data_IF_509685802664
#
_entry.id   IF_509685802664
#
_cell.length_a   1.000
_cell.length_b   1.000
_cell.length_c   1.000
_cell.angle_alpha   90.00
_cell.angle_beta   90.00
_cell.angle_gamma   90.00
#
_symmetry.space_group_name_H-M   'P 1'
#
loop_
_entity.id
_entity.type
_entity.pdbx_description
1 polymer ?
#
# COMPACT_ATOMS: atom_id res chain seq x y z
N UNK A 1 4.68 -4.33 6.66
CA UNK A 1 3.93 -3.21 6.64
C UNK A 1 2.33 -3.92 5.95
N UNK A 2 2.16 -4.28 5.38
CA UNK A 2 0.89 -5.04 5.09
C UNK A 2 -0.17 -6.02 5.30
N UNK A 3 0.81 -6.69 6.02
CA UNK A 3 -0.45 -7.50 6.53
C UNK A 3 -0.72 -7.08 8.13
N UNK A 4 -0.04 -6.08 8.64
CA UNK A 4 -0.17 -4.99 9.65
C UNK A 4 -1.87 -4.13 9.32
N UNK A 5 -1.35 -3.73 7.96
CA UNK A 5 -2.44 -2.87 8.18
C UNK A 5 -3.99 -4.06 7.59
N UNK A 6 -3.87 -4.95 6.95
CA UNK A 6 -5.09 -5.67 6.69
C UNK A 6 -5.70 -6.11 7.75
N UNK A 7 -5.17 -6.65 8.85
CA UNK A 7 -5.15 -7.04 10.23
C UNK A 7 -6.02 -5.45 11.08
N UNK A 8 -5.44 -4.47 10.89
CA UNK A 8 -5.96 -3.29 11.37
C UNK A 8 -7.02 -2.52 11.03
N UNK A 9 -7.22 -3.07 9.44
CA UNK A 9 -8.44 -2.33 9.05
C UNK A 9 -9.72 -3.40 9.42
N UNK A 10 -9.06 -4.93 9.39
CA UNK A 10 -10.27 -5.68 10.12
C UNK A 10 -10.35 -5.32 11.67
N UNK A 11 -9.77 -5.11 12.36
CA UNK A 11 -9.99 -4.76 13.95
C UNK A 11 -10.85 -3.53 14.24
N UNK A 12 -11.03 -2.59 12.86
CA UNK A 12 -11.32 -1.25 12.97
C UNK A 12 -13.05 -1.29 12.24
N UNK A 13 -13.24 -2.36 11.78
CA UNK A 13 -14.14 -2.33 10.33
C UNK A 13 -15.42 -1.67 10.76
N UNK A 14 -15.66 -2.03 12.44
CA UNK A 14 -16.87 -1.43 13.10
C UNK A 14 -16.68 0.31 13.64
N UNK A 15 -16.06 0.67 13.40
CA UNK A 15 -15.22 2.32 13.94
C UNK A 15 -15.71 3.05 12.80
N UNK A 16 -15.51 4.25 12.91
CA UNK A 16 -15.44 5.43 12.28
C UNK A 16 -14.09 5.52 11.69
N UNK A 17 -13.38 5.23 11.65
CA UNK A 17 -11.92 4.93 11.11
C UNK A 17 -11.51 4.26 10.03
N UNK A 18 -11.38 4.57 8.89
CA UNK A 18 -10.90 4.34 7.82
C UNK A 18 -8.99 4.37 7.36
N UNK A 19 -9.26 3.11 7.09
CA UNK A 19 -7.41 2.73 6.96
C UNK A 19 -7.49 2.22 5.41
N UNK A 20 -6.62 3.12 4.55
CA UNK A 20 -6.00 2.90 3.52
C UNK A 20 -4.82 2.86 3.66
N UNK A 21 -4.01 2.02 2.34
CA UNK A 21 -2.90 1.64 2.12
C UNK A 21 -1.91 2.27 0.71
N UNK A 22 -1.60 3.20 1.16
CA UNK A 22 -0.73 3.98 -0.38
C UNK A 22 0.57 3.10 -0.58
N UNK A 23 0.88 2.68 -1.66
CA UNK A 23 2.06 1.41 -2.07
C UNK A 23 2.97 2.03 -3.32
N UNK A 24 3.61 3.17 -2.13
CA UNK A 24 4.64 3.91 -3.56
C UNK A 24 5.93 2.78 -4.17
N UNK A 25 6.03 3.12 -4.94
CA UNK A 25 7.37 2.60 -5.54
C UNK A 25 8.79 3.77 -5.29
N UNK A 26 9.49 3.48 -5.59
CA UNK A 26 10.76 4.34 -5.65
C UNK A 26 10.38 5.49 -6.36
N UNK A 27 10.20 6.66 -5.66
CA UNK A 27 9.97 7.74 -6.27
C UNK A 27 11.27 9.35 -5.82
N UNK A 28 11.54 9.86 -7.11
CA UNK A 28 12.48 10.62 -7.43
C UNK A 28 12.35 11.97 -6.35
N UNK A 29 12.46 11.76 -4.95
CA UNK A 29 12.86 12.17 -3.67
C UNK A 29 13.92 12.52 -3.38
N UNK A 30 14.15 13.49 -2.45
CA UNK A 30 15.23 13.68 -1.35
C UNK A 30 15.88 12.57 -0.90
N UNK A 31 14.67 11.34 -0.42
CA UNK A 31 15.04 10.38 0.40
C UNK A 31 16.75 9.61 0.39
N UNK A 32 16.75 9.11 -1.15
CA UNK A 32 17.92 8.87 -1.85
C UNK A 32 19.40 9.85 -2.03
N UNK A 33 19.36 11.45 -1.15
CA UNK A 33 20.16 11.73 -1.42
C UNK A 33 20.93 11.27 -0.95
N UNK A 34 22.98 11.54 -1.21
CA UNK A 34 23.76 11.51 -1.08
C UNK A 34 24.40 11.80 0.48
N UNK A 35 23.79 12.85 0.86
CA UNK A 35 23.75 13.24 2.13
C UNK A 35 22.75 12.12 3.06
N UNK A 36 21.99 11.68 2.97
CA UNK A 36 21.30 10.78 3.28
C UNK A 36 21.50 9.23 3.41
N UNK A 37 21.77 9.15 2.13
CA UNK A 37 22.77 7.74 1.83
C UNK A 37 23.68 7.44 1.14
N UNK A 38 25.22 7.98 1.70
CA UNK A 38 26.56 8.22 0.91
C UNK A 38 27.03 7.58 0.18
N UNK A 39 25.98 5.92 0.06
CA UNK A 39 26.64 5.17 -1.03
C UNK A 39 26.09 5.10 -1.57
N UNK A 40 24.46 6.05 -2.06
CA UNK A 40 23.88 5.70 -3.39
C UNK A 40 24.10 7.27 -4.16
N UNK A 41 24.57 6.85 -5.45
CA UNK A 41 25.56 8.35 -5.99
C UNK A 41 23.87 8.17 -7.14
N UNK A 42 23.40 9.52 -7.48
CA UNK A 42 22.69 9.87 -7.96
C UNK A 42 21.15 9.70 -7.79
N UNK A 43 20.95 9.43 -6.74
CA UNK A 43 19.46 8.90 -6.03
C UNK A 43 18.35 9.34 -6.69
N UNK A 44 18.60 10.94 -7.08
CA UNK A 44 16.84 11.45 -7.38
C UNK A 44 16.94 11.16 -8.53
N UNK A 45 17.52 10.17 -9.39
CA UNK A 45 17.02 9.58 -10.66
C UNK A 45 16.81 8.03 -10.40
N UNK A 46 16.00 7.73 -8.97
CA UNK A 46 15.40 6.12 -9.30
C UNK A 46 14.40 6.63 -8.88
N UNK A 47 13.71 5.78 -9.42
CA UNK A 47 12.26 5.59 -9.48
C UNK A 47 11.92 6.42 -10.44
N UNK A 48 10.28 6.42 -10.42
CA UNK A 48 9.29 7.17 -11.09
C UNK A 48 9.43 8.89 -10.98
N UNK A 49 9.18 9.92 -11.44
CA UNK A 49 9.28 11.50 -11.14
C UNK A 49 7.90 11.40 -9.86
N UNK A 50 8.42 12.45 -9.40
CA UNK A 50 7.56 12.63 -8.52
C UNK A 50 6.12 13.27 -8.35
N UNK A 51 6.14 13.99 -9.44
CA UNK A 51 4.99 14.59 -9.98
C UNK A 51 4.31 12.98 -10.63
N UNK A 52 4.43 12.45 -11.24
CA UNK A 52 3.88 10.95 -12.02
C UNK A 52 3.17 10.35 -10.82
N UNK A 53 4.23 10.04 -9.90
CA UNK A 53 3.63 9.51 -8.54
C UNK A 53 2.38 10.34 -8.00
N UNK A 54 2.44 12.01 -7.51
CA UNK A 54 1.26 12.30 -6.77
C UNK A 54 0.06 12.55 -7.48
N UNK A 55 0.03 12.45 -8.82
CA UNK A 55 -0.96 12.44 -9.41
C UNK A 55 -1.74 11.05 -9.52
N UNK A 56 -0.59 9.87 -9.71
CA UNK A 56 -1.14 8.29 -9.56
C UNK A 56 -1.99 7.94 -8.22
N UNK A 57 -0.98 8.68 -7.40
CA UNK A 57 -1.35 8.29 -5.40
C UNK A 57 -2.93 9.25 -5.77
N UNK A 58 -2.82 10.24 -6.14
CA UNK A 58 -4.33 11.17 -5.56
C UNK A 58 -5.46 10.79 -6.52
N UNK A 59 -5.22 10.33 -7.60
CA UNK A 59 -6.34 9.38 -8.61
C UNK A 59 -6.85 8.20 -8.02
N UNK A 60 -5.84 7.76 -7.34
CA UNK A 60 -6.32 6.43 -6.59
C UNK A 60 -7.00 7.06 -4.82
N UNK A 61 -6.77 7.53 -4.34
CA UNK A 61 -7.50 8.36 -3.52
C UNK A 61 -8.46 8.46 -2.97
N UNK A 62 -8.66 9.75 -4.56
CA UNK A 62 -10.09 10.37 -4.70
C UNK A 62 -11.10 9.11 -5.14
N UNK A 63 -10.63 8.41 -5.68
CA UNK A 63 -11.66 6.97 -6.23
C UNK A 63 -11.85 6.61 -5.23
N UNK A 64 -11.69 6.74 -4.04
CA UNK A 64 -11.96 6.06 -2.88
C UNK A 64 -11.40 4.29 -2.44
N UNK A 65 -10.06 4.30 -3.27
CA UNK A 65 -9.80 3.16 -2.73
C UNK A 65 -8.92 2.75 -1.70
N UNK A 66 -9.17 1.49 -1.15
CA UNK A 66 -8.48 1.07 0.35
C UNK A 66 -7.17 0.84 0.12
N UNK A 67 -7.02 0.40 -0.70
CA UNK A 67 -5.42 0.09 -1.66
C UNK A 67 -4.86 0.90 -2.94
N UNK A 68 -3.97 2.11 -2.34
CA UNK A 68 -3.98 2.76 -3.59
C UNK A 68 -2.05 2.29 -4.20
N UNK A 69 -2.18 1.16 -5.48
CA UNK A 69 -0.62 0.71 -5.92
C UNK A 69 -0.43 1.71 -6.69
N UNK A 70 0.70 2.12 -6.73
CA UNK A 70 1.06 2.93 -7.95
C UNK A 70 3.04 2.71 -8.29
N UNK A 71 2.62 2.90 -9.66
CA UNK A 71 3.73 2.32 -10.58
C UNK A 71 4.04 0.93 -11.03
N UNK A 72 5.00 -0.06 -10.81
CA UNK A 72 5.31 -1.37 -10.94
C UNK A 72 4.71 -2.13 -10.53
N UNK A 73 4.26 -2.01 -9.17
CA UNK A 73 4.20 -2.78 -8.42
C UNK A 73 2.67 -3.43 -8.44
N UNK A 74 1.65 -2.63 -9.62
CA UNK A 74 0.17 -3.18 -9.42
C UNK A 74 0.05 -4.49 -10.34
N UNK A 75 0.81 -5.04 -10.98
CA UNK A 75 0.85 -6.43 -11.92
C UNK A 75 0.99 -7.34 -10.69
N UNK A 76 2.53 -7.41 -9.80
CA UNK A 76 2.39 -8.12 -8.70
C UNK A 76 0.88 -8.41 -8.03
N UNK A 77 0.57 -6.80 -7.44
CA UNK A 77 -0.51 -6.64 -6.43
C UNK A 77 -1.61 -7.72 -6.86
N UNK A 78 -2.30 -7.30 -8.37
CA UNK A 78 -3.23 -7.88 -9.23
C UNK A 78 -2.91 -9.28 -9.10
N UNK A 79 -1.77 -9.94 -9.58
CA UNK A 79 -1.69 -11.22 -8.97
C UNK A 79 -1.90 -12.35 -7.57
N UNK A 80 -1.74 -10.90 -6.81
CA UNK A 80 -1.35 -12.12 -5.38
C UNK A 80 -2.41 -11.53 -4.63
N UNK A 81 -2.64 -9.91 -4.56
CA UNK A 81 -3.43 -9.68 -3.29
C UNK A 81 -4.63 -10.32 -3.27
N UNK A 82 -5.03 -9.81 -4.63
CA UNK A 82 -7.09 -10.27 -4.04
C UNK A 82 -7.34 -11.64 -3.65
N UNK A 83 -6.59 -12.69 -4.22
CA UNK A 83 -6.12 -14.19 -3.82
C UNK A 83 -5.99 -14.43 -2.09
N UNK A 84 -5.48 -13.59 -1.57
CA UNK A 84 -4.81 -13.61 -0.50
C UNK A 84 -5.49 -13.07 0.67
N UNK A 85 -6.56 -11.85 0.35
CA UNK A 85 -7.41 -11.14 0.81
C UNK A 85 -8.72 -11.97 1.17
N UNK A 86 -8.86 -12.60 0.52
CA UNK A 86 -10.28 -13.57 0.06
C UNK A 86 -9.88 -14.59 0.96
N UNK A 87 -9.01 -15.34 1.34
CA UNK A 87 -8.05 -16.41 2.36
C UNK A 87 -8.46 -15.80 3.78
N UNK A 88 -7.90 -14.48 3.86
CA UNK A 88 -7.53 -13.82 4.72
C UNK A 88 -9.32 -13.78 5.46
N UNK A 89 -10.14 -12.69 4.91
CA UNK A 89 -11.85 -12.51 5.06
C UNK A 89 -12.10 -13.93 5.70
N UNK A 90 -11.69 -14.71 4.85
CA UNK A 90 -12.39 -16.39 5.27
C UNK A 90 -12.07 -16.85 6.70
N UNK A 91 -10.92 -16.80 6.91
CA UNK A 91 -10.31 -17.50 7.77
C UNK A 91 -11.28 -16.28 8.80
N UNK A 92 -10.88 -15.03 9.10
CA UNK A 92 -11.45 -14.33 9.85
C UNK A 92 -13.20 -14.77 10.38
N UNK A 93 -13.91 -14.64 9.03
CA UNK A 93 -15.38 -15.18 9.37
C UNK A 93 -15.31 -16.27 10.21
N UNK A 94 -14.64 -17.28 9.54
CA UNK A 94 -14.32 -18.77 10.34
C UNK A 94 -14.20 -18.73 12.30
N UNK A 95 -13.13 -17.71 12.64
CA UNK A 95 -12.94 -17.38 13.44
C UNK A 95 -14.01 -16.88 14.16
N UNK A 96 -14.90 -15.62 14.48
CA UNK A 96 -15.94 -15.17 14.56
C UNK A 96 -17.42 -15.94 14.67
N UNK A 97 -17.46 -16.81 13.97
CA UNK A 97 -19.00 -17.77 14.00
C UNK A 97 -18.47 -18.75 15.12
N UNK A 98 -17.45 -19.09 15.37
CA UNK A 98 -16.43 -19.83 17.17
C UNK A 98 -16.97 -19.00 18.08
N UNK A 99 -17.35 -17.98 17.98
CA UNK A 99 -17.02 -17.04 19.32
C UNK A 99 -18.67 -16.27 19.71
N UNK A 100 -19.39 -16.94 18.80
CA UNK A 100 -20.89 -16.71 18.56
C UNK A 100 -21.48 -17.87 19.12
#
# INVERSE_FOLDING_TARGET
MHAYILCLREQLRESAVKVVELFPPAVQTELHDEKHQPNIKNGRQIGIPLEQFTNEAYKGLAAGKEEVVVGVGQDWYNKIEPARQEFFHGMVKMMRQRHD
#
